data_IF_593930702951
#
_entry.id   IF_593930702951
#
_cell.length_a   1.000
_cell.length_b   1.000
_cell.length_c   1.000
_cell.angle_alpha   90.00
_cell.angle_beta   90.00
_cell.angle_gamma   90.00
#
_symmetry.space_group_name_H-M   'P 1'
#
loop_
_entity.id
_entity.type
_entity.pdbx_description
1 polymer ?
#
# COMPACT_ATOMS: atom_id res chain seq x y z
N UNK A 1 65.62 0.11 -0.88
CA UNK A 1 64.70 0.43 0.37
C UNK A 1 63.74 1.27 -0.51
N UNK A 2 62.34 0.29 -1.77
CA UNK A 2 61.11 1.13 -1.29
C UNK A 2 60.40 0.15 -1.56
N UNK A 3 59.03 0.17 -0.63
CA UNK A 3 57.79 -0.54 -0.58
C UNK A 3 56.88 0.08 -1.48
N UNK A 4 56.12 -1.18 -2.49
CA UNK A 4 55.31 -0.59 -3.39
C UNK A 4 54.35 -0.68 -3.14
N UNK A 5 53.49 -0.11 -1.87
CA UNK A 5 51.76 -0.41 -1.59
C UNK A 5 50.75 -0.65 -2.56
N UNK A 6 50.83 -1.61 -2.89
CA UNK A 6 49.12 -2.03 -3.67
C UNK A 6 48.17 -1.57 -2.88
N UNK A 7 47.75 -0.37 -3.27
CA UNK A 7 46.20 0.31 -2.46
C UNK A 7 45.49 -0.42 -3.22
N UNK A 8 44.45 -1.42 -2.50
CA UNK A 8 43.07 -2.70 -3.24
C UNK A 8 41.87 -1.34 -2.79
N UNK A 9 41.75 -0.39 -4.07
CA UNK A 9 40.45 -0.34 -4.28
C UNK A 9 39.00 -0.88 -4.31
N UNK A 10 38.79 -1.87 -3.04
CA UNK A 10 37.54 -2.48 -3.35
C UNK A 10 36.53 -1.65 -3.71
N UNK A 11 35.89 -0.52 -4.49
CA UNK A 11 34.79 0.12 -4.26
C UNK A 11 34.18 -0.65 -4.55
N UNK A 12 32.87 -1.01 -3.36
CA UNK A 12 31.33 -1.25 -4.03
C UNK A 12 30.71 -0.22 -4.53
N UNK A 13 30.30 -0.55 -5.43
CA UNK A 13 28.98 -0.20 -6.66
C UNK A 13 27.80 0.30 -5.76
N UNK A 14 27.20 -0.36 -5.12
CA UNK A 14 26.12 -0.58 -3.96
C UNK A 14 26.30 1.18 -3.19
N UNK A 15 27.75 0.94 -2.92
CA UNK A 15 27.73 2.59 -2.53
C UNK A 15 27.86 4.12 -2.97
N UNK A 16 27.91 3.77 -4.19
CA UNK A 16 28.19 5.14 -4.59
C UNK A 16 26.06 5.40 -5.06
N UNK A 17 25.57 4.32 -5.47
CA UNK A 17 24.25 4.98 -5.78
C UNK A 17 23.38 5.51 -4.70
N UNK A 18 24.18 4.57 -3.27
CA UNK A 18 23.72 4.76 -1.87
C UNK A 18 24.10 5.74 -1.13
N UNK A 19 25.31 6.60 -1.68
CA UNK A 19 25.96 7.82 -1.70
C UNK A 19 25.10 9.00 -2.44
N UNK A 20 24.96 8.71 -3.23
CA UNK A 20 24.42 9.66 -4.14
C UNK A 20 22.71 9.99 -4.01
N UNK A 21 21.99 9.50 -3.76
CA UNK A 21 20.99 9.03 -2.74
C UNK A 21 20.95 9.93 -1.77
N UNK A 22 21.75 9.25 -0.72
CA UNK A 22 21.78 10.35 0.66
C UNK A 22 22.13 11.41 0.50
N UNK A 23 23.34 11.74 -0.74
CA UNK A 23 23.91 13.33 -0.87
C UNK A 23 22.72 13.99 -1.15
N UNK A 24 22.10 13.64 -2.17
CA UNK A 24 20.69 14.19 -2.54
C UNK A 24 19.64 14.82 -1.63
N UNK A 25 19.35 13.40 -0.62
CA UNK A 25 18.83 13.57 0.29
C UNK A 25 19.19 14.12 1.40
N UNK A 26 20.04 14.44 1.59
CA UNK A 26 20.54 15.35 2.40
C UNK A 26 21.42 16.78 1.89
N UNK A 27 20.79 17.02 1.26
CA UNK A 27 21.47 19.03 0.47
C UNK A 27 19.41 18.90 0.96
N UNK A 28 19.11 18.66 2.33
CA UNK A 28 18.33 19.69 3.03
C UNK A 28 18.58 20.78 3.89
N UNK A 29 19.44 21.56 3.53
CA UNK A 29 19.91 22.93 4.04
C UNK A 29 19.25 24.05 3.02
N UNK A 30 18.34 24.34 2.78
CA UNK A 30 17.54 25.20 2.01
C UNK A 30 15.62 25.21 2.14
N UNK A 31 15.00 25.75 2.77
CA UNK A 31 14.48 26.92 3.45
C UNK A 31 13.87 26.86 4.60
N UNK A 32 13.57 28.18 5.76
CA UNK A 32 12.89 28.26 6.68
C UNK A 32 11.91 29.13 6.32
N UNK A 33 11.15 29.07 5.10
CA UNK A 33 9.50 30.00 4.77
C UNK A 33 8.82 29.23 3.77
N UNK A 34 9.23 28.38 3.05
CA UNK A 34 7.57 27.80 2.34
C UNK A 34 7.50 26.34 2.17
N UNK A 35 6.61 25.87 2.53
CA UNK A 35 6.14 24.43 2.44
C UNK A 35 6.37 24.02 0.91
N UNK A 36 7.47 23.04 0.25
CA UNK A 36 7.48 22.96 -1.02
C UNK A 36 7.44 21.57 -1.42
N UNK A 37 7.07 21.23 -1.85
CA UNK A 37 6.87 19.54 -2.85
C UNK A 37 8.10 18.99 -2.52
N UNK A 38 8.06 17.45 -2.45
CA UNK A 38 9.07 17.00 -3.07
C UNK A 38 9.60 17.24 -4.34
N UNK A 39 10.61 16.76 -4.94
CA UNK A 39 11.16 16.92 -6.11
C UNK A 39 10.44 15.99 -7.10
N UNK A 40 10.39 16.19 -8.61
CA UNK A 40 9.31 15.74 -9.55
C UNK A 40 10.23 14.48 -9.75
N UNK A 41 11.49 13.89 -9.92
CA UNK A 41 12.34 13.11 -9.47
C UNK A 41 11.50 11.75 -9.03
N UNK A 42 10.93 12.41 -7.89
CA UNK A 42 10.38 11.25 -7.14
C UNK A 42 8.85 10.81 -7.47
N UNK A 43 8.29 11.52 -8.40
CA UNK A 43 7.48 10.59 -8.85
C UNK A 43 7.42 9.95 -10.17
N UNK A 44 8.84 9.70 -10.87
CA UNK A 44 9.09 8.91 -11.98
C UNK A 44 10.80 8.39 -11.80
N UNK A 45 11.46 8.61 -11.02
CA UNK A 45 12.96 7.50 -10.78
C UNK A 45 12.37 6.08 -10.49
N UNK A 46 13.16 5.41 -11.14
CA UNK A 46 12.92 4.02 -11.04
C UNK A 46 13.93 3.79 -9.65
N UNK A 47 14.56 4.12 -8.98
CA UNK A 47 15.67 3.98 -8.10
C UNK A 47 14.99 4.56 -6.84
N UNK A 48 14.30 5.62 -6.78
CA UNK A 48 13.19 5.37 -5.82
C UNK A 48 11.97 4.60 -5.70
N UNK A 49 11.46 4.25 -6.55
CA UNK A 49 10.70 3.31 -6.89
C UNK A 49 10.80 1.95 -6.07
N UNK A 50 12.63 1.34 -6.61
CA UNK A 50 12.92 0.33 -6.16
C UNK A 50 12.92 0.76 -4.09
N UNK A 51 13.50 1.89 -3.93
CA UNK A 51 13.40 2.03 -2.38
C UNK A 51 11.96 1.98 -1.78
N UNK A 52 11.51 2.64 -2.22
CA UNK A 52 10.00 2.77 -1.96
C UNK A 52 9.32 1.13 -1.84
N UNK A 53 9.65 0.40 -2.58
CA UNK A 53 9.23 -1.67 -2.67
C UNK A 53 9.82 -2.05 -1.42
N UNK A 54 11.13 -1.12 -1.20
CA UNK A 54 11.85 -1.83 0.64
C UNK A 54 11.21 -1.42 1.65
N UNK A 55 11.02 0.22 1.33
CA UNK A 55 10.91 0.42 3.11
C UNK A 55 9.95 0.60 3.09
N UNK A 56 8.50 0.94 2.28
CA UNK A 56 7.06 1.06 2.80
C UNK A 56 6.59 -0.43 2.34
N UNK A 57 6.36 -0.85 0.79
CA UNK A 57 5.27 -1.81 0.57
C UNK A 57 5.97 -2.96 1.24
N UNK A 58 7.23 -3.46 1.36
CA UNK A 58 7.40 -4.75 1.91
C UNK A 58 7.66 -4.93 2.94
N UNK A 59 7.18 -3.83 4.17
CA UNK A 59 7.60 -4.13 5.63
C UNK A 59 6.67 -2.79 6.13
N UNK A 60 5.96 -2.15 5.53
CA UNK A 60 5.04 -1.23 6.35
C UNK A 60 3.62 -1.66 6.67
N UNK A 61 2.62 -1.84 6.89
CA UNK A 61 0.89 -2.28 7.09
C UNK A 61 0.17 -1.35 5.86
N UNK A 62 -0.52 -2.30 5.27
CA UNK A 62 -1.45 -1.17 4.19
C UNK A 62 -3.00 -1.92 4.03
N UNK A 63 -4.20 -1.29 3.85
CA UNK A 63 -4.93 -1.22 4.01
C UNK A 63 -5.96 -2.10 2.56
N UNK A 64 -6.04 -3.31 2.73
CA UNK A 64 -6.47 -4.36 1.48
C UNK A 64 -8.15 -4.39 1.47
N UNK A 65 -8.50 -4.40 2.21
CA UNK A 65 -10.42 -4.87 2.16
C UNK A 65 -11.36 -4.28 3.72
N UNK A 66 -12.06 -4.39 3.65
CA UNK A 66 -13.39 -5.41 4.44
C UNK A 66 -13.65 -6.33 4.86
N UNK A 67 -13.68 -7.63 6.19
CA UNK A 67 -13.78 -8.50 6.27
C UNK A 67 -15.26 -9.28 5.63
N UNK A 68 -16.10 -8.24 5.45
CA UNK A 68 -17.48 -8.49 4.88
C UNK A 68 -17.09 -8.94 2.97
N UNK A 69 -16.08 -9.11 2.63
CA UNK A 69 -15.60 -9.46 1.20
C UNK A 69 -15.24 -11.31 1.83
N UNK A 70 -14.87 -11.86 2.53
CA UNK A 70 -14.92 -12.61 3.13
C UNK A 70 -15.92 -13.57 4.10
N UNK A 71 -17.17 -13.75 3.29
CA UNK A 71 -18.55 -14.45 3.87
C UNK A 71 -18.11 -15.78 4.41
N UNK A 72 -17.69 -16.90 3.68
CA UNK A 72 -17.86 -17.90 3.89
C UNK A 72 -16.44 -18.51 4.27
N UNK A 73 -16.05 -19.59 4.42
CA UNK A 73 -14.83 -20.10 4.72
C UNK A 73 -14.39 -20.81 3.57
N UNK A 74 -12.91 -20.70 3.10
CA UNK A 74 -12.33 -20.40 2.00
C UNK A 74 -12.64 -19.45 0.76
N UNK A 75 -13.65 -18.38 1.53
CA UNK A 75 -13.11 -17.58 0.35
C UNK A 75 -12.11 -16.57 0.56
N UNK A 76 -11.16 -16.61 -0.87
CA UNK A 76 -10.23 -16.20 -0.95
C UNK A 76 -10.24 -14.50 -2.25
N UNK A 77 -9.36 -13.47 -2.04
CA UNK A 77 -9.33 -12.39 -2.79
C UNK A 77 -7.27 -12.60 -3.06
N UNK A 78 -7.35 -12.45 -4.25
CA UNK A 78 -5.75 -12.07 -4.97
C UNK A 78 -5.39 -10.74 -4.56
N UNK A 79 -4.04 -10.26 -4.49
CA UNK A 79 -3.94 -8.90 -4.22
C UNK A 79 -2.21 -8.57 -4.83
N UNK A 80 -2.43 -8.02 -5.52
CA UNK A 80 -0.94 -7.02 -5.83
C UNK A 80 -0.39 -5.80 -5.50
N UNK A 81 0.48 -5.68 -4.71
CA UNK A 81 1.21 -4.30 -4.35
C UNK A 81 2.33 -4.15 -5.04
N UNK A 82 2.88 -2.92 -5.39
CA UNK A 82 4.33 -3.13 -5.83
C UNK A 82 5.09 -4.20 -6.31
N UNK A 83 4.19 -5.40 -7.43
CA UNK A 83 4.67 -6.22 -8.05
C UNK A 83 4.97 -7.69 -6.52
N UNK A 84 4.69 -7.32 -5.74
CA UNK A 84 4.30 -8.22 -4.61
C UNK A 84 2.79 -9.03 -4.78
N UNK A 85 2.77 -10.73 -5.29
CA UNK A 85 1.57 -10.79 -5.12
C UNK A 85 1.36 -11.82 -3.94
N UNK A 86 -0.30 -11.66 -3.37
CA UNK A 86 -0.52 -12.43 -2.38
C UNK A 86 -1.62 -12.59 -2.03
N UNK A 87 -2.35 -13.63 -1.87
CA UNK A 87 -3.59 -14.30 -1.25
C UNK A 87 -3.82 -13.82 0.32
N UNK A 88 -5.04 -13.30 0.59
CA UNK A 88 -6.13 -13.11 1.75
C UNK A 88 -6.87 -14.54 1.53
N UNK A 89 -6.97 -15.27 2.31
CA UNK A 89 -8.48 -16.35 2.91
C UNK A 89 -8.75 -16.23 4.01
N UNK A 90 -10.32 -16.58 4.28
CA UNK A 90 -10.58 -16.90 5.29
C UNK A 90 -10.20 -18.66 5.50
N UNK A 91 -10.21 -19.16 6.41
CA UNK A 91 -9.52 -20.20 6.64
C UNK A 91 -10.81 -21.24 7.63
N UNK A 92 -10.42 -22.00 7.75
CA UNK A 92 -11.43 -23.26 8.69
C UNK A 92 -12.28 -22.64 9.82
N UNK A 93 -10.99 -22.10 10.85
CA UNK A 93 -10.97 -21.27 12.23
C UNK A 93 -11.70 -20.36 12.19
N UNK A 94 -12.08 -19.49 10.55
CA UNK A 94 -13.10 -18.71 10.68
C UNK A 94 -12.01 -16.91 10.63
N UNK A 95 -10.92 -17.23 10.72
CA UNK A 95 -9.89 -15.88 10.53
C UNK A 95 -9.60 -16.09 9.46
N UNK A 96 -9.34 -14.57 8.86
CA UNK A 96 -8.28 -13.97 7.88
C UNK A 96 -6.87 -14.22 7.76
N UNK A 97 -6.37 -15.16 6.83
CA UNK A 97 -5.02 -15.64 6.57
C UNK A 97 -4.58 -15.09 5.28
N UNK A 98 -3.23 -14.78 5.31
CA UNK A 98 -2.54 -14.39 4.07
C UNK A 98 -1.19 -15.33 3.55
N UNK A 99 -0.98 -15.50 2.46
CA UNK A 99 0.21 -15.88 1.78
C UNK A 99 0.61 -15.04 0.77
N UNK A 100 1.96 -15.51 0.17
CA UNK A 100 2.28 -15.22 -1.04
C UNK A 100 1.76 -15.91 -2.20
N UNK A 101 1.65 -15.33 -3.51
CA UNK A 101 1.19 -16.36 -4.26
C UNK A 101 1.88 -17.15 -4.90
N UNK A 102 2.96 -18.00 -4.21
CA UNK A 102 3.72 -18.24 -5.00
C UNK A 102 3.91 -19.70 -4.82
N UNK A 103 4.00 -20.77 -5.89
CA UNK A 103 4.14 -22.42 -5.13
C UNK A 103 5.58 -22.64 -4.47
N UNK A 104 5.82 -23.01 -3.32
CA UNK A 104 6.93 -23.65 -2.96
C UNK A 104 7.81 -24.62 -3.78
N UNK A 105 7.42 -25.14 -5.27
CA UNK A 105 7.80 -26.15 -5.47
C UNK A 105 9.03 -25.37 -7.06
N UNK A 106 8.06 -24.58 -7.48
CA UNK A 106 8.44 -23.88 -8.75
C UNK A 106 8.25 -22.69 -8.94
N UNK A 107 7.85 -21.84 -8.03
CA UNK A 107 6.95 -20.70 -8.05
C UNK A 107 5.70 -20.63 -9.18
N UNK A 108 4.93 -21.11 -9.77
CA UNK A 108 3.83 -21.36 -10.26
C UNK A 108 2.79 -20.79 -8.59
N UNK A 109 2.22 -19.85 -9.79
CA UNK A 109 0.77 -18.98 -8.70
C UNK A 109 0.03 -20.14 -8.71
N UNK A 110 -0.42 -20.24 -6.95
CA UNK A 110 -0.85 -21.58 -6.38
C UNK A 110 -2.64 -20.95 -6.66
N UNK A 111 -2.67 -19.42 -7.04
CA UNK A 111 -4.12 -19.59 -7.43
C UNK A 111 -4.10 -18.74 -8.78
N UNK A 112 -5.03 -18.54 -9.30
CA UNK A 112 -5.07 -17.78 -10.57
C UNK A 112 -6.54 -16.86 -11.11
N UNK A 113 -6.95 -16.97 -10.24
CA UNK A 113 -8.70 -16.39 -9.97
C UNK A 113 -8.43 -15.00 -9.61
N UNK A 114 -8.93 -14.13 -9.40
CA UNK A 114 -8.61 -12.63 -8.84
C UNK A 114 -9.09 -12.89 -7.41
N UNK A 115 -10.23 -13.56 -7.10
CA UNK A 115 -11.24 -14.11 -6.00
C UNK A 115 -11.80 -15.81 -6.12
N UNK A 116 -12.87 -15.92 -5.17
CA UNK A 116 -13.57 -17.52 -5.23
C UNK A 116 -13.68 -17.97 -4.00
N UNK A 117 -13.98 -19.45 -3.80
CA UNK A 117 -14.05 -20.08 -2.78
C UNK A 117 -13.07 -21.67 -2.87
N UNK A 118 -12.03 -21.65 -2.18
CA UNK A 118 -11.42 -22.33 -2.18
C UNK A 118 -11.68 -23.45 -1.07
N UNK A 119 -11.77 -25.16 -1.76
CA UNK A 119 -11.68 -25.49 0.21
C UNK A 119 -9.48 -26.10 0.12
N UNK A 120 -9.28 -26.30 -1.53
CA UNK A 120 -7.80 -26.56 -1.16
C UNK A 120 -6.93 -25.78 -1.98
N UNK A 121 -5.72 -25.31 -1.67
CA UNK A 121 -4.71 -24.59 -2.91
C UNK A 121 -4.58 -25.78 -4.00
N UNK A 122 -4.73 -25.52 -4.87
CA UNK A 122 -3.87 -26.75 -5.79
C UNK A 122 -3.56 -26.10 -7.10
N UNK A 123 -1.90 -26.33 -6.66
CA UNK A 123 -1.49 -25.28 -8.06
C UNK A 123 -1.23 -26.53 -9.53
N UNK A 124 -1.25 -25.38 -10.52
CA UNK A 124 -1.90 -26.24 -11.82
C UNK A 124 -0.50 -26.49 -12.52
N UNK A 125 0.42 -26.06 -12.13
CA UNK A 125 1.89 -26.68 -12.53
C UNK A 125 2.16 -27.80 -12.26
N UNK A 126 2.09 -28.94 -11.10
CA UNK A 126 2.37 -30.18 -10.57
C UNK A 126 1.60 -30.47 -10.04
N UNK A 127 0.64 -30.06 -8.80
CA UNK A 127 -0.74 -30.25 -8.12
C UNK A 127 0.14 -30.70 -6.45
N UNK A 128 1.25 -29.93 -6.49
CA UNK A 128 1.32 -29.81 -5.05
C UNK A 128 -0.22 -28.97 -5.00
N UNK A 129 -0.58 -29.28 -3.96
CA UNK A 129 -1.88 -28.51 -2.86
C UNK A 129 -1.38 -28.10 -1.48
N UNK A 130 -1.90 -27.25 -0.87
CA UNK A 130 -2.15 -26.57 0.37
C UNK A 130 -3.34 -26.71 0.91
N UNK A 131 -3.66 -26.61 2.14
CA UNK A 131 -4.64 -26.27 2.93
C UNK A 131 -5.10 -24.76 2.94
N UNK A 132 -5.96 -24.48 3.62
CA UNK A 132 -6.48 -22.52 3.63
C UNK A 132 -5.68 -22.09 4.21
N UNK A 133 -5.07 -22.81 5.36
CA UNK A 133 -3.43 -22.15 6.32
C UNK A 133 -2.59 -22.35 5.57
N UNK A 134 -2.68 -22.36 4.09
CA UNK A 134 -0.91 -22.84 3.30
C UNK A 134 -0.19 -23.74 3.96
N UNK A 135 -0.20 -24.71 4.42
CA UNK A 135 0.77 -26.25 4.52
C UNK A 135 0.23 -26.94 3.44
N UNK A 136 1.49 -27.53 3.14
CA UNK A 136 1.24 -28.40 2.01
C UNK A 136 0.68 -29.85 2.53
N UNK A 137 -0.41 -29.98 1.63
CA UNK A 137 -1.45 -31.54 2.24
C UNK A 137 -0.87 -32.44 1.05
N UNK A 138 -0.40 -32.19 0.01
CA UNK A 138 -0.03 -33.26 -1.35
C UNK A 138 0.94 -32.85 -1.76
N UNK A 139 2.14 -33.46 -2.18
CA UNK A 139 3.07 -33.38 -3.30
C UNK A 139 3.43 -34.68 -4.08
N UNK A 140 2.35 -34.77 -5.25
CA UNK A 140 2.66 -36.05 -5.87
C UNK A 140 3.72 -36.36 -6.02
N UNK A 141 3.70 -37.49 -6.34
CA UNK A 141 5.11 -38.43 -6.34
C UNK A 141 6.51 -38.58 -5.83
N UNK A 142 6.16 -37.83 -4.45
CA UNK A 142 6.79 -37.11 -3.10
C UNK A 142 6.50 -38.04 -2.26
N UNK A 143 6.95 -39.81 -2.36
CA UNK A 143 6.67 -40.60 -1.39
C UNK A 143 7.78 -41.19 -0.48
N UNK A 144 8.23 -41.29 0.84
CA UNK A 144 8.97 -41.52 1.61
C UNK A 144 10.05 -42.89 0.73
N UNK A 145 9.58 -43.47 -0.48
CA UNK A 145 10.49 -44.66 -0.93
C UNK A 145 11.13 -43.66 -2.09
N UNK A 146 10.45 -43.01 -2.79
CA UNK A 146 10.83 -41.73 -4.17
C UNK A 146 11.86 -40.61 -3.08
N UNK A 147 11.50 -40.29 -2.16
CA UNK A 147 12.10 -39.26 -1.55
C UNK A 147 12.23 -39.09 0.06
N UNK A 148 12.84 -39.86 0.35
CA UNK A 148 13.25 -40.44 1.83
C UNK A 148 13.53 -38.87 2.96
N UNK A 149 13.84 -37.80 2.52
CA UNK A 149 13.86 -36.70 3.54
C UNK A 149 13.07 -35.98 3.82
N UNK A 150 11.97 -35.81 1.98
CA UNK A 150 10.68 -35.05 2.05
C UNK A 150 9.71 -34.98 3.56
N UNK A 151 10.00 -34.16 3.92
CA UNK A 151 9.13 -33.62 5.31
C UNK A 151 7.88 -32.68 4.89
N UNK A 152 6.43 -32.63 3.94
CA UNK A 152 5.80 -31.97 3.42
C UNK A 152 5.33 -31.01 4.75
N UNK A 153 5.71 -31.57 6.10
CA UNK A 153 4.63 -30.75 7.40
C UNK A 153 6.11 -29.40 7.81
N UNK A 154 7.25 -29.97 6.88
CA UNK A 154 7.52 -28.77 7.17
C UNK A 154 7.56 -27.45 6.24
N UNK A 155 6.67 -27.69 5.19
CA UNK A 155 6.07 -26.86 3.98
C UNK A 155 5.19 -25.84 4.13
N UNK A 156 5.13 -25.03 4.00
CA UNK A 156 3.93 -23.73 3.90
C UNK A 156 4.37 -23.38 3.14
N UNK A 157 2.93 -22.07 2.25
CA UNK A 157 3.22 -21.27 1.43
C UNK A 157 4.39 -20.64 2.45
N UNK A 158 5.10 -19.07 1.94
CA UNK A 158 5.02 -17.78 2.53
C UNK A 158 4.31 -17.04 2.89
N UNK A 159 4.00 -17.28 4.45
CA UNK A 159 3.01 -16.28 5.14
C UNK A 159 3.16 -15.04 4.75
N UNK A 160 1.90 -13.96 4.76
CA UNK A 160 1.91 -12.16 4.97
C UNK A 160 1.08 -12.38 5.97
N UNK A 161 1.44 -11.40 7.49
CA UNK A 161 1.03 -10.75 8.06
C UNK A 161 -0.37 -10.44 7.72
N UNK A 162 -1.37 -10.95 8.37
CA UNK A 162 -3.05 -10.05 8.45
C UNK A 162 -3.60 -9.81 9.52
N UNK A 163 -3.90 -8.79 9.62
CA UNK A 163 -4.77 -7.31 10.73
C UNK A 163 -6.26 -7.11 10.14
N UNK A 164 -7.22 -7.88 11.52
CA UNK A 164 -8.56 -7.23 11.10
C UNK A 164 -8.81 -6.25 12.13
N UNK A 165 -9.14 -5.14 11.68
CA UNK A 165 -9.73 -4.10 12.72
C UNK A 165 -10.74 -4.30 13.49
N UNK A 166 -11.28 -3.61 14.36
CA UNK A 166 -12.11 -3.70 15.39
C UNK A 166 -13.95 -3.50 14.53
N UNK A 167 -13.56 -2.69 13.43
CA UNK A 167 -14.27 -1.87 12.50
C UNK A 167 -14.17 -3.07 11.45
N UNK A 168 -14.21 -3.75 11.33
CA UNK A 168 -13.64 -4.97 10.17
C UNK A 168 -12.71 -4.71 8.74
N UNK A 169 -11.87 -3.62 8.69
CA UNK A 169 -10.60 -3.47 7.53
C UNK A 169 -9.81 -4.55 7.63
N UNK A 170 -9.43 -4.81 6.90
CA UNK A 170 -8.39 -5.65 6.46
C UNK A 170 -6.95 -5.13 5.83
N UNK A 171 -5.99 -5.54 6.61
CA UNK A 171 -4.39 -4.85 6.45
C UNK A 171 -3.46 -5.64 6.46
N UNK A 172 -2.83 -5.44 5.20
CA UNK A 172 -1.81 -6.96 5.33
C UNK A 172 -0.18 -5.94 5.35
N UNK A 173 0.74 -7.00 5.96
CA UNK A 173 1.71 -6.63 5.86
C UNK A 173 2.76 -7.83 5.41
N UNK A 174 3.86 -7.25 4.15
CA UNK A 174 4.21 -8.34 3.67
C UNK A 174 5.76 -8.77 4.47
N UNK A 175 6.00 -8.56 5.59
CA UNK A 175 7.44 -8.78 6.11
C UNK A 175 7.51 -10.40 6.43
N UNK A 176 8.59 -11.17 5.91
CA UNK A 176 8.74 -12.01 6.13
C UNK A 176 8.92 -13.02 7.46
N UNK A 177 9.58 -11.92 8.75
CA UNK A 177 9.81 -12.49 9.60
C UNK A 177 8.49 -13.08 10.08
N UNK A 178 8.90 -13.79 11.48
CA UNK A 178 7.48 -14.69 12.83
C UNK A 178 6.31 -13.12 13.05
N UNK A 179 7.29 -12.72 13.35
CA UNK A 179 6.54 -11.28 13.88
C UNK A 179 6.99 -10.30 13.28
N UNK A 180 6.24 -8.92 12.41
CA UNK A 180 6.41 -7.76 11.68
C UNK A 180 7.42 -6.75 12.24
N UNK A 181 8.54 -6.60 11.92
CA UNK A 181 9.13 -5.44 12.17
C UNK A 181 8.60 -3.84 12.97
N UNK A 182 7.05 -3.98 12.35
CA UNK A 182 6.50 -2.79 12.19
C UNK A 182 4.79 -2.93 13.18
N UNK A 183 4.18 -3.26 14.23
CA UNK A 183 3.53 -3.46 14.34
C UNK A 183 1.61 -2.77 14.00
N UNK A 184 0.75 -3.41 13.72
CA UNK A 184 -0.01 -2.46 13.06
C UNK A 184 -0.41 -1.24 14.03
N UNK A 185 -0.38 -1.51 15.34
CA UNK A 185 -1.00 -0.60 16.54
C UNK A 185 0.78 0.59 16.57
N UNK A 186 1.47 0.34 16.45
CA UNK A 186 2.59 1.20 16.29
C UNK A 186 2.73 2.41 14.97
N UNK A 187 2.10 1.67 14.26
CA UNK A 187 2.10 2.62 12.63
C UNK A 187 0.59 3.25 12.52
N UNK A 188 -0.60 2.93 13.08
CA UNK A 188 -1.63 3.52 12.65
C UNK A 188 -2.34 3.72 14.40
N UNK A 189 -2.15 3.20 15.46
CA UNK A 189 -2.71 3.79 16.76
C UNK A 189 -4.36 3.19 16.98
N UNK A 190 -4.71 4.82 17.13
CA UNK A 190 -5.60 5.05 17.13
C UNK A 190 -6.57 4.93 15.90
N UNK A 191 -6.15 4.49 14.96
CA UNK A 191 -6.78 4.87 13.03
C UNK A 191 -8.48 4.25 13.69
N UNK A 192 -8.48 3.42 13.68
CA UNK A 192 -9.21 2.31 14.79
C UNK A 192 -10.87 2.65 15.37
N UNK A 193 -10.48 3.89 16.28
CA UNK A 193 -11.31 4.58 17.26
C UNK A 193 -11.17 5.83 17.11
N UNK A 194 -10.88 6.15 15.93
CA UNK A 194 -11.06 7.63 15.54
C UNK A 194 -12.95 7.90 15.83
N UNK A 195 -13.33 8.81 16.26
CA UNK A 195 -14.55 9.42 16.79
C UNK A 195 -15.65 9.25 15.75
N UNK A 196 -15.38 9.45 14.65
CA UNK A 196 -16.07 9.25 13.27
C UNK A 196 -16.71 8.19 13.40
N UNK A 197 -15.36 7.21 13.38
CA UNK A 197 -15.98 5.37 13.18
C UNK A 197 -17.03 5.18 14.21
N UNK A 198 -16.74 5.64 15.17
CA UNK A 198 -17.40 5.29 17.02
C UNK A 198 -18.74 5.63 16.97
N UNK A 199 -18.89 6.92 16.26
CA UNK A 199 -20.24 7.30 16.41
C UNK A 199 -20.75 7.46 15.09
N UNK A 200 -20.60 6.74 14.03
CA UNK A 200 -21.11 6.48 12.48
C UNK A 200 -22.78 5.82 12.25
N UNK A 201 -22.66 5.34 13.63
CA UNK A 201 -24.18 4.39 13.87
C UNK A 201 -23.98 3.11 12.81
N UNK A 202 -23.20 2.83 12.01
CA UNK A 202 -22.66 1.47 11.69
C UNK A 202 -22.44 0.21 12.44
N UNK A 203 -23.13 -0.63 11.81
CA UNK A 203 -23.43 -2.04 11.91
C UNK A 203 -22.59 -2.76 11.56
N UNK A 204 -20.60 -2.94 12.20
CA UNK A 204 -19.86 -3.53 11.18
C UNK A 204 -20.15 -4.90 10.68
N UNK A 205 -20.70 -5.59 11.66
CA UNK A 205 -20.99 -7.02 10.99
C UNK A 205 -22.15 -6.93 10.85
N UNK A 206 -23.21 -6.24 9.45
CA UNK A 206 -23.74 -6.26 8.87
C UNK A 206 -23.36 -5.42 7.42
N UNK A 207 -22.29 -5.04 7.88
CA UNK A 207 -21.56 -4.51 5.99
C UNK A 207 -21.53 -5.84 5.52
N UNK A 208 -21.75 -4.99 3.74
CA UNK A 208 -22.14 -6.25 3.06
C UNK A 208 -21.08 -5.58 1.64
N UNK A 209 -20.85 -6.47 1.00
CA UNK A 209 -19.76 -6.25 -0.52
C UNK A 209 -20.22 -6.14 -1.32
N UNK A 210 -20.21 -5.32 -2.20
CA UNK A 210 -21.53 -5.42 -3.56
C UNK A 210 -20.33 -6.00 -4.82
N UNK A 211 -19.36 -5.01 -5.32
CA UNK A 211 -18.57 -5.27 -6.28
C UNK A 211 -17.29 -4.62 -5.91
N UNK A 212 -16.50 -4.70 -6.79
CA UNK A 212 -15.04 -4.02 -6.84
C UNK A 212 -15.23 -3.18 -8.69
N UNK A 213 -14.48 -2.26 -8.76
CA UNK A 213 -14.02 -1.71 -9.90
C UNK A 213 -12.81 -1.04 -10.30
N UNK A 214 -12.19 -1.21 -11.16
CA UNK A 214 -10.38 -0.83 -11.04
C UNK A 214 -9.94 0.14 -12.96
N UNK A 215 -9.43 0.86 -12.42
CA UNK A 215 -9.11 2.19 -13.66
C UNK A 215 -7.46 1.90 -13.38
N UNK A 216 -7.00 2.06 -14.63
CA UNK A 216 -4.98 1.90 -15.05
C UNK A 216 -4.86 3.42 -15.00
N UNK A 217 -4.23 3.76 -14.27
CA UNK A 217 -3.63 5.30 -14.73
C UNK A 217 -2.16 5.47 -15.15
N UNK A 218 -2.16 6.39 -15.81
CA UNK A 218 -0.48 6.73 -15.88
C UNK A 218 0.00 8.12 -15.44
N UNK A 219 0.39 7.34 -14.16
CA UNK A 219 0.88 8.07 -13.08
C UNK A 219 1.55 7.56 -12.02
N UNK A 220 2.66 7.67 -11.00
CA UNK A 220 3.10 7.28 -10.27
C UNK A 220 1.92 7.11 -8.55
N UNK A 221 2.36 6.72 -7.68
CA UNK A 221 1.48 6.41 -7.06
C UNK A 221 1.06 7.22 -6.09
N UNK A 222 2.18 7.95 -5.79
CA UNK A 222 2.34 9.38 -4.86
C UNK A 222 1.53 10.31 -5.27
N UNK A 223 1.23 10.48 -6.77
CA UNK A 223 -0.01 11.44 -7.41
C UNK A 223 -0.83 11.70 -6.83
N UNK A 224 -1.66 10.53 -6.78
CA UNK A 224 -2.85 10.12 -6.53
C UNK A 224 -3.37 10.58 -5.00
N UNK A 225 -1.97 10.29 -3.80
CA UNK A 225 -2.26 10.47 -2.66
C UNK A 225 -1.80 11.81 -2.31
N UNK A 226 -1.38 12.43 -3.40
CA UNK A 226 -0.97 14.28 -3.34
C UNK A 226 -2.70 15.03 -3.84
N UNK A 227 -2.89 14.68 -4.61
CA UNK A 227 -4.38 14.55 -5.21
C UNK A 227 -5.34 14.12 -3.98
N UNK A 228 -5.56 13.25 -3.34
CA UNK A 228 -6.85 12.89 -2.20
C UNK A 228 -6.52 13.90 -1.11
N UNK A 229 -5.16 14.07 -0.29
CA UNK A 229 -4.86 14.67 0.75
C UNK A 229 -5.09 16.22 0.78
N UNK A 230 -5.84 17.06 -0.24
CA UNK A 230 -6.63 18.29 -0.25
C UNK A 230 -7.74 17.71 -1.16
N UNK A 231 -8.63 19.47 -0.58
CA UNK A 231 -9.80 19.55 -1.79
C UNK A 231 -9.51 21.00 -2.08
N UNK A 232 -8.30 21.43 -2.34
CA UNK A 232 -7.85 22.47 -2.97
C UNK A 232 -8.30 22.65 -4.62
N UNK A 233 -8.34 21.68 -5.26
CA UNK A 233 -9.04 21.47 -6.45
C UNK A 233 -10.56 21.63 -6.81
N UNK A 234 -11.14 20.82 -5.35
CA UNK A 234 -12.26 20.72 -5.75
C UNK A 234 -13.40 21.48 -6.22
N UNK A 235 -12.96 22.77 -5.91
CA UNK A 235 -14.08 23.76 -6.54
C UNK A 235 -13.70 24.25 -8.01
N UNK A 236 -12.66 23.76 -8.31
CA UNK A 236 -12.52 23.48 -9.99
C UNK A 236 -12.77 22.60 -10.47
N UNK A 237 -12.14 21.54 -10.14
CA UNK A 237 -12.40 20.40 -10.68
C UNK A 237 -13.48 19.64 -10.41
N UNK A 238 -14.45 19.27 -9.51
CA UNK A 238 -15.47 18.59 -8.99
C UNK A 238 -16.89 19.72 -8.92
N UNK A 239 -17.54 20.00 -9.78
CA UNK A 239 -18.28 20.84 -10.03
C UNK A 239 -19.84 20.01 -8.89
N UNK A 240 -19.42 18.63 -9.13
CA UNK A 240 -20.59 18.12 -8.25
C UNK A 240 -20.39 17.52 -6.52
N UNK A 241 -19.04 17.86 -6.07
CA UNK A 241 -18.37 17.88 -4.91
C UNK A 241 -18.77 19.72 -4.29
N UNK A 242 -18.37 20.61 -5.05
CA UNK A 242 -19.03 21.67 -4.76
C UNK A 242 -20.81 22.60 -4.76
N UNK A 243 -21.44 21.38 -5.47
CA UNK A 243 -22.73 21.34 -4.99
C UNK A 243 -23.19 20.95 -3.32
N UNK A 244 -22.51 20.11 -2.91
CA UNK A 244 -23.08 19.21 -1.68
C UNK A 244 -22.50 19.26 -0.49
N UNK A 245 -20.81 19.69 -0.57
CA UNK A 245 -20.26 19.97 0.46
C UNK A 245 -19.53 21.55 0.68
N UNK A 246 -19.80 22.01 2.11
CA UNK A 246 -19.44 23.34 2.54
C UNK A 246 -17.69 23.19 2.03
N UNK A 247 -16.84 23.62 0.98
CA UNK A 247 -15.53 23.93 1.51
C UNK A 247 -14.44 24.25 2.23
N UNK A 248 -15.93 25.44 2.96
CA UNK A 248 -14.32 26.07 3.13
C UNK A 248 -14.89 25.56 4.86
N UNK A 249 -15.27 24.28 5.13
CA UNK A 249 -15.19 23.88 6.68
C UNK A 249 -14.37 22.69 6.41
N UNK A 250 -13.28 22.58 5.14
CA UNK A 250 -12.95 21.36 5.09
C UNK A 250 -11.97 21.65 5.62
N UNK A 251 -11.33 20.44 6.53
CA UNK A 251 -10.09 19.96 6.62
C UNK A 251 -9.60 18.98 7.07
N UNK A 252 -8.56 18.39 7.72
CA UNK A 252 -7.48 17.41 7.63
C UNK A 252 -7.05 17.60 8.88
N UNK A 253 -6.92 15.79 9.40
CA UNK A 253 -6.49 16.05 11.07
C UNK A 253 -5.14 14.82 10.62
N UNK A 254 -3.58 15.03 10.75
CA UNK A 254 -3.11 13.82 10.55
C UNK A 254 -2.59 12.96 11.87
N UNK A 255 -2.24 12.12 11.47
CA UNK A 255 -2.75 10.98 13.02
C UNK A 255 -1.40 11.29 13.61
N UNK A 256 -1.62 11.61 14.77
CA UNK A 256 -0.44 12.28 16.14
C UNK A 256 0.63 11.11 16.29
N UNK A 257 1.52 11.83 17.16
CA UNK A 257 2.45 10.92 17.69
C UNK A 257 3.64 9.46 17.15
N UNK A 258 3.62 9.93 15.41
CA UNK A 258 4.14 9.50 14.12
C UNK A 258 3.00 8.25 13.42
N UNK A 259 1.89 8.80 14.13
CA UNK A 259 0.65 7.40 13.07
C UNK A 259 0.50 8.15 11.51
N UNK A 260 0.51 6.77 10.84
CA UNK A 260 0.56 7.19 9.41
C UNK A 260 -0.80 6.84 9.02
N UNK A 261 -1.61 8.14 9.09
CA UNK A 261 -2.99 8.58 8.35
C UNK A 261 -3.56 9.81 8.54
N UNK A 262 -4.29 10.47 7.60
CA UNK A 262 -4.69 11.50 7.69
C UNK A 262 -6.17 11.35 7.76
N UNK A 263 -7.17 11.91 8.46
CA UNK A 263 -8.57 12.34 8.47
C UNK A 263 -8.97 13.10 8.07
N UNK A 264 -10.35 13.49 7.21
CA UNK A 264 -10.43 14.39 6.65
C UNK A 264 -11.81 14.69 7.09
N UNK A 265 -11.98 16.31 7.05
CA UNK A 265 -13.41 16.90 7.88
C UNK A 265 -13.76 17.94 6.70
N UNK A 266 -15.40 17.58 6.34
CA UNK A 266 -16.30 18.81 5.92
C UNK A 266 -17.60 18.48 6.29
N UNK A 267 -18.43 19.90 6.55
CA UNK A 267 -19.64 20.07 6.14
C UNK A 267 -20.13 19.73 5.04
N UNK A 268 -21.88 19.21 5.16
CA UNK A 268 -22.61 19.28 3.91
C UNK A 268 -23.14 20.60 3.68
N UNK A 269 -23.32 21.58 2.41
CA UNK A 269 -24.16 22.66 2.28
C UNK A 269 -25.46 22.60 3.32
N UNK A 270 -25.80 23.58 3.65
CA UNK A 270 -27.18 23.98 4.36
C UNK A 270 -28.40 23.91 3.62
N UNK A 271 -28.33 24.08 2.40
CA UNK A 271 -29.20 23.45 1.22
C UNK A 271 -29.36 21.73 1.18
N UNK A 272 -28.40 21.44 1.60
CA UNK A 272 -28.35 19.83 1.59
C UNK A 272 -28.92 19.21 3.02
N UNK A 273 -28.20 19.89 3.99
CA UNK A 273 -29.34 19.63 5.25
C UNK A 273 -30.46 20.16 5.18
N UNK A 274 -31.10 21.06 4.52
CA UNK A 274 -32.53 21.24 4.58
C UNK A 274 -33.05 20.04 4.24
N UNK A 275 -32.88 19.20 2.68
CA UNK A 275 -33.38 18.23 2.02
C UNK A 275 -33.58 17.36 2.81
N UNK A 276 -33.37 16.60 3.77
CA UNK A 276 -34.21 15.61 4.96
C UNK A 276 -33.61 14.27 3.82
N UNK A 277 -32.94 15.02 2.41
CA UNK A 277 -32.05 13.82 2.49
C UNK A 277 -30.64 12.86 2.94
N UNK A 278 -30.32 13.86 3.33
CA UNK A 278 -28.98 13.01 4.23
C UNK A 278 -29.69 12.89 5.94
N UNK A 279 -29.19 12.34 6.58
CA UNK A 279 -29.05 11.97 8.13
C UNK A 279 -28.14 12.99 8.71
N UNK A 280 -28.31 14.34 8.90
CA UNK A 280 -27.45 14.84 9.55
C UNK A 280 -26.93 14.72 11.02
N UNK A 281 -28.07 13.95 11.61
CA UNK A 281 -27.63 13.23 12.99
C UNK A 281 -26.90 12.72 13.04
N UNK A 282 -26.14 11.77 11.83
CA UNK A 282 -25.44 10.58 12.05
C UNK A 282 -23.70 11.02 11.82
N UNK A 283 -23.54 12.69 12.32
CA UNK A 283 -22.21 13.00 11.36
C UNK A 283 -22.10 13.73 10.35
N UNK A 284 -23.32 14.70 10.10
CA UNK A 284 -22.95 15.54 8.32
C UNK A 284 -21.41 15.83 8.78
N UNK A 285 -20.92 15.10 8.20
CA UNK A 285 -19.70 15.36 7.31
C UNK A 285 -18.77 14.27 6.87
N UNK A 286 -18.44 14.03 5.35
CA UNK A 286 -17.46 13.32 4.86
C UNK A 286 -16.44 12.58 5.62
N UNK A 287 -16.21 11.76 6.43
CA UNK A 287 -15.08 11.00 6.74
C UNK A 287 -14.54 10.07 6.35
N UNK A 288 -13.54 10.93 5.68
CA UNK A 288 -12.82 9.86 4.64
C UNK A 288 -11.22 10.11 5.31
N UNK A 289 -10.87 8.71 5.30
CA UNK A 289 -9.67 8.55 6.17
C UNK A 289 -8.45 8.18 5.16
N UNK A 290 -7.50 8.71 4.32
CA UNK A 290 -5.92 8.33 4.11
C UNK A 290 -5.31 7.47 5.29
N UNK A 291 -5.22 6.12 4.51
CA UNK A 291 -4.23 5.45 5.13
C UNK A 291 -2.97 4.68 4.53
N UNK A 292 -1.69 5.17 4.73
CA UNK A 292 -0.87 5.28 4.52
C UNK A 292 -0.37 3.55 4.26
N UNK A 293 0.37 3.11 3.31
CA UNK A 293 1.18 3.93 2.64
C UNK A 293 0.22 4.50 1.08
N UNK A 294 -1.12 4.11 0.53
CA UNK A 294 -1.43 3.61 -0.65
C UNK A 294 -3.37 3.67 -0.31
N UNK A 295 -3.90 3.74 0.55
CA UNK A 295 -5.39 3.28 0.72
C UNK A 295 -5.87 4.46 1.47
N UNK A 296 -7.30 4.20 1.18
CA UNK A 296 -8.15 5.03 1.84
C UNK A 296 -9.72 4.29 2.50
N UNK A 297 -10.47 4.59 3.47
CA UNK A 297 -12.03 4.01 3.83
C UNK A 297 -12.13 5.21 3.34
N UNK A 298 -13.87 5.55 3.36
CA UNK A 298 -14.94 6.28 2.78
C UNK A 298 -16.35 5.99 3.74
N UNK A 299 -16.67 5.49 4.60
CA UNK A 299 -17.63 5.18 5.06
C UNK A 299 -19.04 6.54 4.92
N UNK A 300 -20.29 6.22 4.59
CA UNK A 300 -20.91 7.44 4.25
C UNK A 300 -22.53 6.56 4.27
N UNK A 301 -22.04 6.43 5.74
CA UNK A 301 -23.74 5.30 6.49
C UNK A 301 -24.78 6.79 6.12
N UNK A 302 -25.17 7.91 5.87
CA UNK A 302 -26.01 8.67 5.55
C UNK A 302 -26.79 8.69 4.28
N UNK A 303 -26.06 7.36 3.91
CA UNK A 303 -26.52 7.16 2.23
C UNK A 303 -26.61 5.71 1.85
N UNK A 304 -25.95 4.75 3.12
CA UNK A 304 -25.75 3.18 3.04
C UNK A 304 -24.55 2.53 2.09
N UNK A 305 -23.15 3.85 2.05
CA UNK A 305 -22.12 3.35 1.04
C UNK A 305 -21.36 3.85 1.95
N UNK A 306 -20.57 2.57 1.58
CA UNK A 306 -18.79 2.71 1.99
C UNK A 306 -18.14 2.16 0.73
N UNK A 307 -16.78 3.25 0.31
CA UNK A 307 -15.68 2.78 -0.28
C UNK A 307 -14.64 2.52 0.15
N UNK A 308 -13.46 1.77 -0.28
CA UNK A 308 -12.03 2.06 -0.19
C UNK A 308 -11.08 1.41 -1.22
N UNK A 309 -10.38 2.73 -1.46
CA UNK A 309 -9.54 2.89 -2.33
C UNK A 309 -7.82 2.50 -2.44
N UNK A 310 -7.96 1.57 -3.24
CA UNK A 310 -6.10 1.13 -3.15
C UNK A 310 -5.36 1.90 -4.45
N UNK A 311 -4.08 2.46 -4.22
CA UNK A 311 -3.64 2.84 -5.07
C UNK A 311 -2.48 1.98 -5.19
N UNK A 312 -2.45 1.14 -5.95
CA UNK A 312 -1.46 0.22 -6.35
C UNK A 312 -0.50 0.27 -7.31
N UNK A 313 0.58 0.45 -7.34
CA UNK A 313 1.72 1.09 -7.35
C UNK A 313 2.50 -0.58 -8.73
N UNK A 314 2.03 -0.23 -9.94
CA UNK A 314 2.50 -1.31 -11.04
C UNK A 314 3.89 -0.47 -11.73
N UNK A 315 4.29 0.50 -11.84
CA UNK A 315 5.64 0.58 -12.18
C UNK A 315 6.34 2.29 -11.50
N UNK A 316 7.22 2.98 -11.40
CA UNK A 316 7.46 4.36 -10.75
C UNK A 316 6.63 5.14 -11.53
N UNK A 317 5.74 5.06 -12.84
CA UNK A 317 5.17 6.18 -13.59
C UNK A 317 3.50 5.53 -13.64
N UNK A 318 3.20 4.18 -13.45
CA UNK A 318 1.70 3.77 -13.48
C UNK A 318 1.65 3.18 -12.27
N UNK A 319 0.21 3.25 -11.86
CA UNK A 319 -0.95 2.86 -10.97
C UNK A 319 -2.16 2.59 -10.85
N UNK A 320 -2.11 1.32 -10.87
CA UNK A 320 -3.45 0.36 -10.77
C UNK A 320 -4.39 1.46 -9.57
N UNK A 321 -5.85 1.81 -10.01
CA UNK A 321 -6.17 2.41 -8.45
C UNK A 321 -7.86 0.97 -8.73
N UNK A 322 -8.17 0.67 -7.88
CA UNK A 322 -8.71 -0.22 -7.09
C UNK A 322 -9.42 0.26 -6.13
N UNK A 323 -11.17 -0.28 -6.37
CA UNK A 323 -12.12 0.66 -5.58
C UNK A 323 -12.78 -0.49 -4.79
N UNK A 324 -12.96 -1.10 -3.65
CA UNK A 324 -13.78 -2.16 -3.12
C UNK A 324 -15.35 -1.06 -2.80
N UNK A 325 -16.72 -1.85 -3.39
CA UNK A 325 -17.71 -0.87 -2.29
C UNK A 325 -18.84 -1.82 -1.67
N UNK A 326 -18.98 -1.17 -0.53
CA UNK A 326 -19.66 -1.98 0.42
C UNK A 326 -20.91 -1.38 0.67
N UNK A 327 -22.27 -2.09 0.98
CA UNK A 327 -23.09 -1.32 1.16
C UNK A 327 -23.89 -1.30 2.87
N UNK A 328 -24.20 -0.61 3.11
CA UNK A 328 -24.33 -0.38 4.92
C UNK A 328 -25.78 -0.38 4.68
N UNK A 329 -26.07 -1.19 6.52
CA UNK A 329 -27.78 -1.19 6.60
C UNK A 329 -27.67 -0.25 8.00
N UNK A 330 -28.40 1.08 7.10
CA UNK A 330 -28.28 2.03 8.31
C UNK A 330 -29.68 2.66 7.82
N UNK A 331 -30.51 3.31 8.53
CA UNK A 331 -32.15 3.69 9.03
C UNK A 331 -32.41 4.75 7.83
N UNK A 332 -31.19 5.27 7.01
CA UNK A 332 -31.65 6.27 5.59
C UNK A 332 -31.00 5.58 4.51
N UNK A 333 -30.36 4.35 4.73
CA UNK A 333 -30.24 3.59 2.97
C UNK A 333 -31.14 3.00 2.30
N UNK A 334 -30.86 3.60 1.25
CA UNK A 334 -32.10 3.42 0.19
C UNK A 334 -31.39 3.01 -1.12
N UNK A 335 -31.91 2.04 -2.12
CA UNK A 335 -31.05 1.63 -3.06
C UNK A 335 -30.95 2.86 -3.67
N UNK A 336 -32.13 4.31 -4.07
CA UNK A 336 -31.83 4.85 -4.57
C UNK A 336 -30.71 5.92 -4.31
N UNK A 337 -30.53 6.06 -2.54
CA UNK A 337 -29.16 6.94 -1.97
C UNK A 337 -27.75 6.21 -2.31
N UNK A 338 -28.05 4.94 -2.26
CA UNK A 338 -27.04 3.94 -2.55
C UNK A 338 -26.51 4.33 -4.30
N UNK A 339 -27.18 3.89 -4.82
CA UNK A 339 -26.83 3.93 -6.14
C UNK A 339 -26.07 5.43 -6.99
N UNK A 340 -26.94 6.67 -6.55
CA UNK A 340 -26.64 8.19 -6.38
C UNK A 340 -24.92 8.26 -6.27
N UNK A 341 -24.78 7.78 -4.85
CA UNK A 341 -23.54 7.29 -4.52
C UNK A 341 -22.43 6.46 -5.35
N UNK A 342 -22.55 5.85 -5.89
CA UNK A 342 -21.97 4.67 -6.79
C UNK A 342 -21.38 6.28 -7.86
N UNK A 343 -22.93 6.46 -8.82
CA UNK A 343 -22.34 7.63 -9.67
C UNK A 343 -21.82 8.74 -9.37
N UNK A 344 -22.19 8.87 -8.26
CA UNK A 344 -21.24 10.34 -7.96
C UNK A 344 -19.45 9.95 -7.71
N UNK A 345 -19.42 9.15 -6.66
CA UNK A 345 -18.24 8.99 -6.71
C UNK A 345 -17.19 8.24 -7.99
N UNK A 346 -17.58 7.35 -8.97
CA UNK A 346 -16.92 7.44 -10.13
C UNK A 346 -16.86 8.39 -11.00
N UNK A 347 -17.54 9.38 -11.21
CA UNK A 347 -17.07 10.60 -11.85
C UNK A 347 -16.41 11.10 -11.03
N UNK A 348 -16.03 11.22 -9.80
CA UNK A 348 -15.19 11.67 -8.97
C UNK A 348 -13.89 11.59 -9.57
N UNK A 349 -14.03 10.03 -9.27
CA UNK A 349 -12.94 9.25 -9.81
C UNK A 349 -12.36 9.20 -11.41
N UNK A 350 -12.97 9.75 -12.43
CA UNK A 350 -12.46 10.04 -13.72
C UNK A 350 -12.18 11.15 -13.93
N UNK A 351 -12.55 12.11 -12.80
CA UNK A 351 -11.91 13.30 -12.76
C UNK A 351 -10.63 13.70 -12.68
N UNK A 352 -10.27 12.80 -11.37
CA UNK A 352 -9.61 12.94 -10.80
C UNK A 352 -7.89 12.20 -11.44
N UNK A 353 -8.47 10.90 -12.60
CA UNK A 353 -7.60 10.44 -12.85
C UNK A 353 -6.98 10.87 -14.30
N UNK A 354 -7.58 12.18 -14.73
CA UNK A 354 -7.40 12.73 -15.80
C UNK A 354 -6.01 14.39 -15.09
N UNK A 355 -6.43 14.26 -14.14
CA UNK A 355 -5.99 15.41 -13.39
C UNK A 355 -4.15 14.53 -13.21
N UNK A 356 -4.54 13.30 -12.58
CA UNK A 356 -2.89 12.91 -11.88
C UNK A 356 -2.39 12.56 -13.21
N UNK A 357 -2.97 11.88 -14.59
CA UNK A 357 -2.21 11.64 -15.97
C UNK A 357 -1.57 12.74 -16.35
N UNK A 358 -2.29 13.93 -16.39
CA UNK A 358 -1.78 15.53 -16.58
C UNK A 358 -0.67 16.06 -15.91
N UNK A 359 -1.02 15.70 -14.82
CA UNK A 359 1.07 15.94 -13.48
C UNK A 359 1.82 15.13 -13.74
N UNK A 360 1.46 13.95 -13.80
CA UNK A 360 2.61 13.10 -14.19
C UNK A 360 3.65 13.51 -15.59
N UNK A 361 2.59 13.44 -16.38
CA UNK A 361 3.32 13.90 -18.29
C UNK A 361 4.35 15.11 -18.37
N UNK A 362 3.63 16.19 -17.30
CA UNK A 362 4.68 17.39 -16.87
C UNK A 362 6.12 17.31 -15.83
N UNK A 363 5.62 16.53 -14.69
CA UNK A 363 6.59 15.99 -14.03
C UNK A 363 7.63 15.25 -14.67
N UNK A 364 7.55 14.48 -15.55
CA UNK A 364 8.35 14.00 -16.81
C UNK A 364 9.21 14.94 -17.51
N UNK A 365 8.87 15.95 -18.08
CA UNK A 365 9.32 17.18 -19.45
C UNK A 365 10.62 17.60 -18.63
N UNK A 366 11.21 17.05 -17.38
CA UNK A 366 12.37 17.82 -16.91
C UNK A 366 12.35 19.25 -16.79
N UNK A 367 11.32 19.98 -16.59
CA UNK A 367 10.57 21.44 -16.81
C UNK A 367 10.65 21.70 -15.20
N UNK A 368 9.59 21.04 -14.74
CA UNK A 368 9.12 21.52 -13.47
C UNK A 368 10.36 20.50 -12.40
N UNK A 369 10.54 21.20 -11.55
CA UNK A 369 11.58 20.42 -10.11
C UNK A 369 10.37 20.59 -9.11
N UNK A 370 10.34 21.38 -8.55
CA UNK A 370 9.05 21.55 -7.57
C UNK A 370 8.00 22.96 -7.27
N UNK A 371 7.03 22.64 -6.38
CA UNK A 371 5.89 23.95 -6.41
C UNK A 371 5.36 24.10 -4.91
N UNK A 372 5.34 24.92 -4.88
CA UNK A 372 4.82 25.95 -3.43
C UNK A 372 3.81 24.94 -2.99
N UNK A 373 3.60 24.45 -1.82
CA UNK A 373 1.95 24.10 -1.12
C UNK A 373 1.38 25.17 -0.63
N UNK A 374 0.01 25.46 -0.67
CA UNK A 374 -0.24 25.89 0.02
C UNK A 374 -0.44 25.77 1.71
N UNK A 375 -0.19 26.90 2.68
CA UNK A 375 -0.10 26.14 3.86
C UNK A 375 -1.40 25.50 4.99
N UNK A 376 -2.37 25.78 4.65
CA UNK A 376 -3.97 25.57 5.06
C UNK A 376 -4.96 24.69 3.89
N UNK A 377 -4.40 24.77 2.60
CA UNK A 377 -5.09 24.06 2.12
C UNK A 377 -4.55 22.63 1.64
N UNK A 378 -3.49 22.80 1.70
CA UNK A 378 -2.13 21.44 1.13
C UNK A 378 -1.77 21.29 2.20
N UNK A 379 -2.15 20.93 3.55
CA UNK A 379 -1.50 20.34 5.09
C UNK A 379 -1.63 19.18 4.48
N UNK A 380 -2.56 18.15 4.15
CA UNK A 380 -2.80 16.77 4.21
C UNK A 380 -1.79 16.24 3.10
N UNK A 381 -1.21 16.88 1.85
CA UNK A 381 -0.49 16.87 0.85
C UNK A 381 1.12 17.04 1.75
N UNK A 382 1.32 17.88 2.82
CA UNK A 382 2.43 17.63 3.02
C UNK A 382 3.07 17.05 4.14
N UNK A 383 2.20 16.22 5.00
CA UNK A 383 1.73 15.48 5.64
C UNK A 383 2.15 14.28 5.54
N UNK A 384 1.72 14.02 4.07
CA UNK A 384 1.94 13.01 3.22
C UNK A 384 2.92 12.37 3.08
N UNK A 385 3.36 13.97 2.35
CA UNK A 385 5.24 13.34 1.84
C UNK A 385 6.08 13.43 3.04
N UNK A 386 5.86 14.43 4.49
CA UNK A 386 6.43 14.42 5.48
C UNK A 386 6.85 12.73 5.96
N UNK A 387 5.40 11.79 5.63
CA UNK A 387 5.75 10.26 5.91
C UNK A 387 6.16 9.26 5.13
N UNK A 388 6.29 9.78 3.46
CA UNK A 388 7.35 9.15 2.76
C UNK A 388 8.55 9.37 2.90
N UNK A 389 9.00 10.84 2.99
CA UNK A 389 10.50 11.03 3.54
C UNK A 389 10.83 10.23 4.52
N UNK A 390 10.03 10.12 5.51
CA UNK A 390 10.59 10.05 7.15
C UNK A 390 10.81 8.39 6.93
N UNK A 391 9.62 7.14 6.08
CA UNK A 391 10.06 5.93 6.04
C UNK A 391 11.26 5.62 5.38
N UNK A 392 11.27 6.13 4.01
CA UNK A 392 12.94 6.26 3.22
C UNK A 392 14.14 6.53 4.09
N UNK A 393 14.08 7.71 4.51
CA UNK A 393 14.64 8.41 5.36
C UNK A 393 15.36 6.66 6.55
N UNK A 394 14.25 6.50 7.21
CA UNK A 394 14.51 5.41 8.49
C UNK A 394 15.55 4.37 7.52
N UNK A 395 14.66 3.84 6.48
CA UNK A 395 14.96 2.29 6.31
C UNK A 395 16.49 2.72 5.29
N UNK A 396 16.79 3.93 4.58
CA UNK A 396 18.19 4.11 4.10
C UNK A 396 19.06 3.88 5.43
N UNK A 397 18.44 4.64 6.37
CA UNK A 397 19.85 4.65 7.51
C UNK A 397 19.66 2.96 8.28
N UNK A 398 18.45 2.36 7.84
CA UNK A 398 18.84 0.54 8.13
C UNK A 398 19.97 0.44 7.29
N UNK A 399 19.48 0.26 6.22
CA UNK A 399 20.30 -0.36 4.98
C UNK A 399 21.77 0.32 5.17
N UNK A 400 22.06 1.36 5.44
CA UNK A 400 23.75 1.22 5.65
C UNK A 400 24.12 0.69 6.78
N UNK A 401 23.48 0.35 8.24
CA UNK A 401 23.67 -0.30 9.02
C UNK A 401 24.00 -1.44 9.51
N UNK A 402 23.41 -2.20 8.01
CA UNK A 402 23.38 -3.62 7.61
C UNK A 402 24.36 -3.82 7.08
N UNK A 403 24.80 -2.63 5.87
CA UNK A 403 25.39 -2.73 4.78
C UNK A 403 25.20 -3.48 3.63
N UNK A 404 23.50 -3.55 3.37
CA UNK A 404 23.06 -3.99 2.27
C UNK A 404 21.69 -3.75 2.03
N UNK A 405 20.74 -4.09 0.58
CA UNK A 405 19.36 -3.93 0.90
C UNK A 405 18.89 -4.57 1.85
N UNK A 406 17.70 -3.84 2.12
CA UNK A 406 16.81 -4.75 2.58
C UNK A 406 15.60 -4.68 2.23
N UNK A 407 15.52 -6.45 1.54
CA UNK A 407 14.17 -6.52 1.32
C UNK A 407 12.88 -7.23 2.42
N UNK A 408 12.31 -6.67 3.03
CA UNK A 408 11.78 -6.99 4.48
C UNK A 408 10.88 -8.53 3.95
N UNK A 409 10.11 -8.19 3.18
CA UNK A 409 9.55 -9.64 2.61
C UNK A 409 9.60 -11.03 2.01
N UNK A 410 11.50 -11.05 1.76
CA UNK A 410 12.30 -11.73 1.27
C UNK A 410 12.38 -12.42 2.71
N UNK A 411 11.99 -13.77 3.15
CA UNK A 411 12.10 -15.17 3.91
C UNK A 411 13.28 -15.56 4.21
N UNK A 412 14.07 -15.41 5.21
CA UNK A 412 15.71 -15.84 5.38
C UNK A 412 15.35 -17.58 5.03
N UNK A 413 16.27 -18.35 4.52
CA UNK A 413 16.37 -19.19 4.33
C UNK A 413 16.86 -19.51 5.50
N UNK A 414 16.39 -20.65 6.04
CA UNK A 414 16.89 -21.85 7.45
C UNK A 414 17.83 -22.71 7.07
N UNK A 415 19.27 -22.25 7.31
CA UNK A 415 21.14 -22.88 7.10
C UNK A 415 20.22 -24.71 7.21
N UNK A 416 20.14 -25.36 5.96
CA UNK A 416 20.10 -26.72 6.12
C UNK A 416 21.49 -27.03 7.03
N UNK A 417 20.72 -27.40 8.03
CA UNK A 417 22.95 -28.11 9.22
C UNK A 417 23.20 -29.42 8.18
N UNK A 418 24.04 -29.16 7.14
CA UNK A 418 24.88 -30.05 6.65
C UNK A 418 26.56 -29.44 7.53
N UNK A 419 27.00 -30.86 8.68
CA UNK A 419 28.13 -30.44 9.14
C UNK A 419 29.53 -29.72 9.19
N UNK A 420 29.31 -29.05 9.89
CA UNK A 420 30.55 -27.84 9.74
C UNK A 420 31.31 -28.36 8.64
N UNK A 421 31.69 -27.14 7.54
CA UNK A 421 32.93 -26.15 7.72
C UNK A 421 32.65 -25.04 7.33
N UNK A 422 32.95 -23.78 8.25
CA UNK A 422 33.18 -22.59 7.99
C UNK A 422 33.94 -22.57 6.72
N UNK A 423 32.61 -22.04 5.76
CA UNK A 423 33.25 -21.22 4.29
C UNK A 423 32.87 -19.74 4.52
N UNK A 424 33.29 -19.07 4.97
CA UNK A 424 33.11 -17.71 4.12
C UNK A 424 33.77 -17.82 3.00
N UNK A 425 32.57 -17.74 2.01
CA UNK A 425 32.93 -17.12 0.55
C UNK A 425 31.94 -16.34 -0.19
N UNK A 426 32.26 -14.97 -0.18
CA UNK A 426 31.80 -14.25 -0.66
C UNK A 426 30.98 -14.35 -2.17
N UNK A 427 29.64 -14.33 -2.36
CA UNK A 427 28.81 -13.73 -3.18
C UNK A 427 29.40 -12.85 -4.33
N UNK A 428 30.90 -12.97 -5.13
CA UNK A 428 30.81 -12.25 -6.43
C UNK A 428 29.65 -11.41 -6.92
N UNK A 429 29.50 -10.29 -6.74
CA UNK A 429 28.75 -9.13 -7.56
C UNK A 429 28.37 -9.49 -8.84
N UNK A 430 27.04 -9.88 -9.16
CA UNK A 430 26.53 -9.95 -10.54
C UNK A 430 26.07 -8.11 -11.10
N UNK A 431 27.14 -7.96 -11.54
CA UNK A 431 26.73 -6.43 -12.07
C UNK A 431 25.41 -6.08 -12.54
N UNK A 432 24.60 -5.28 -11.53
CA UNK A 432 23.19 -4.73 -11.57
C UNK A 432 23.15 -3.87 -12.51
N UNK A 433 21.69 -4.04 -13.71
CA UNK A 433 22.12 -3.62 -15.18
C UNK A 433 21.70 -1.88 -14.69
N UNK A 434 21.76 -1.15 -13.99
CA UNK A 434 22.02 0.45 -13.18
C UNK A 434 23.10 0.79 -13.76
N UNK A 435 24.53 0.38 -14.29
CA UNK A 435 25.52 0.58 -14.12
C UNK A 435 25.95 1.79 -15.66
N UNK A 436 24.93 2.09 -16.68
CA UNK A 436 25.07 2.29 -17.95
C UNK A 436 24.96 3.65 -17.95
N UNK A 437 24.16 4.49 -17.00
CA UNK A 437 23.74 5.57 -17.52
C UNK A 437 24.59 6.85 -17.05
N UNK A 438 25.59 6.99 -16.36
CA UNK A 438 26.71 7.98 -15.67
C UNK A 438 27.84 8.20 -15.85
N UNK A 439 28.23 7.94 -17.35
CA UNK A 439 29.42 8.70 -18.56
C UNK A 439 28.38 10.10 -19.43
N UNK A 440 29.09 10.64 -18.92
CA UNK A 440 28.92 12.14 -19.74
C UNK A 440 27.56 12.91 -19.60
N UNK A 441 27.87 13.66 -18.47
CA UNK A 441 27.75 15.26 -18.48
C UNK A 441 28.56 15.63 -17.42
N UNK A 442 29.58 16.47 -18.34
CA UNK A 442 30.21 17.00 -17.07
C UNK A 442 29.32 18.51 -16.91
N UNK A 443 29.38 18.87 -15.36
CA UNK A 443 29.23 20.33 -15.28
C UNK A 443 29.01 20.38 -13.31
#
# INVERSE_FOLDING_TARGET
>A
MSSTRVVNNNHDPVSEIHEVMVQRLSIKSISTDLNISVPAAFYHSHSIYQLEKRAIFSRRWFLVSHKARYRNTGDFVQYEMAGFNFVVVKNKEGDLVGFHNICRHRAFPVVREPQGTARIFSCKYHGWSYDLNGKLTKAPRFTPESVPTFDPSAIHLFPVHVHVDRNGFVYVNLDANPDPAISWGSQYGDLDRQQVLLNSGIDWDKVEYDFTWTNDGAFNWKVMQDNYNECYHCLTAHPDVAKTTDLDTYHVSPGQDQHTYISHFSEPKASVLSSNKFDSSRFAGRSQTHVFPAGHFSPNPGTGFMHLMRSVPTSPTTTRQEYDVYKLDTPRSTPESYERMVKFYRKVVDEDLELCERVQENLERGVFETGTLHPFHEEGVHAFQKMVLGVLDEHVELEKTIGKELWAAKPTTPRRGTGGVDDDHGVNGQQNPCMALLKDVEW
#
